data_IF_592184643926
#
_entry.id   IF_592184643926
#
_cell.length_a   1.000
_cell.length_b   1.000
_cell.length_c   1.000
_cell.angle_alpha   90.00
_cell.angle_beta   90.00
_cell.angle_gamma   90.00
#
_symmetry.space_group_name_H-M   'P 1'
#
loop_
_entity.id
_entity.type
_entity.pdbx_description
1 polymer ?
#
# COMPACT_ATOMS: atom_id res chain seq x y z
N UNK A 1 -19.27 -6.85 6.25
CA UNK A 1 -17.75 -7.85 7.57
C UNK A 1 -17.85 -9.19 7.07
N UNK A 2 -16.27 -9.76 6.87
CA UNK A 2 -16.46 -10.92 6.60
C UNK A 2 -15.09 -11.62 8.01
N UNK A 3 -15.27 -13.05 7.85
CA UNK A 3 -14.72 -13.40 9.22
C UNK A 3 -14.26 -15.00 8.70
N UNK A 4 -12.92 -15.01 9.10
CA UNK A 4 -12.05 -16.21 9.08
C UNK A 4 -11.87 -16.87 9.58
N UNK A 5 -11.82 -18.62 10.29
CA UNK A 5 -11.55 -19.39 10.88
C UNK A 5 -10.22 -19.76 11.17
N UNK A 6 -9.38 -19.57 12.09
CA UNK A 6 -7.93 -20.69 11.67
C UNK A 6 -7.73 -21.51 13.03
N UNK A 7 -7.22 -23.09 12.70
CA UNK A 7 -7.33 -23.91 13.41
C UNK A 7 -6.30 -24.66 13.04
N UNK A 8 -5.78 -25.77 14.03
CA UNK A 8 -4.51 -25.99 13.95
C UNK A 8 -4.55 -27.44 14.98
N UNK A 9 -3.96 -28.50 14.92
CA UNK A 9 -4.17 -29.61 15.87
C UNK A 9 -2.56 -29.42 16.87
N UNK A 10 -1.79 -28.77 16.80
CA UNK A 10 -0.81 -28.22 17.15
C UNK A 10 -1.10 -27.63 18.58
N UNK A 11 -0.81 -28.20 19.65
CA UNK A 11 -0.70 -27.65 21.63
C UNK A 11 -0.03 -26.04 21.54
N UNK A 12 0.51 -25.61 20.40
CA UNK A 12 1.12 -23.75 20.83
C UNK A 12 0.20 -22.92 20.59
N UNK A 13 0.09 -21.93 21.18
CA UNK A 13 -1.03 -21.33 21.18
C UNK A 13 -1.09 -20.21 19.48
N UNK A 14 -2.04 -20.34 18.88
CA UNK A 14 -2.36 -19.85 17.56
C UNK A 14 -2.43 -18.51 17.75
N UNK A 15 -3.25 -18.04 18.36
CA UNK A 15 -3.21 -16.37 18.06
C UNK A 15 -1.54 -15.68 18.28
N UNK A 16 -0.67 -15.94 19.62
CA UNK A 16 0.32 -15.16 19.05
C UNK A 16 1.20 -15.36 17.96
N UNK A 17 1.24 -16.43 17.10
CA UNK A 17 2.09 -16.43 15.92
C UNK A 17 1.13 -15.77 15.01
N UNK A 18 -0.53 -15.75 15.16
CA UNK A 18 -1.16 -15.02 13.58
C UNK A 18 -0.75 -13.30 14.11
N UNK A 19 -0.93 -13.18 15.48
CA UNK A 19 -0.91 -11.38 16.09
C UNK A 19 0.73 -11.10 15.73
N UNK A 20 1.71 -11.93 15.89
CA UNK A 20 2.91 -11.34 15.14
C UNK A 20 3.07 -11.59 13.67
N UNK A 21 2.61 -12.38 12.92
CA UNK A 21 2.48 -12.21 11.42
C UNK A 21 1.97 -11.12 11.37
N UNK A 22 0.56 -10.70 11.31
CA UNK A 22 -0.23 -9.51 11.17
C UNK A 22 0.68 -8.31 11.05
N UNK A 23 1.03 -7.97 12.79
CA UNK A 23 2.49 -6.92 12.90
C UNK A 23 3.90 -7.16 12.17
N UNK A 24 4.05 -8.09 11.37
CA UNK A 24 5.43 -8.17 10.50
C UNK A 24 5.34 -8.00 9.40
N UNK A 25 4.27 -7.94 8.94
CA UNK A 25 3.16 -7.62 7.50
C UNK A 25 2.85 -6.24 7.40
N UNK A 26 2.54 -5.97 8.46
CA UNK A 26 2.05 -4.08 8.72
C UNK A 26 3.43 -3.05 8.48
N UNK A 27 4.48 -3.95 9.41
CA UNK A 27 5.78 -3.20 9.13
C UNK A 27 6.45 -2.91 8.17
N UNK A 28 6.37 -4.39 7.01
CA UNK A 28 6.44 -4.58 5.67
C UNK A 28 5.80 -3.17 4.59
N UNK A 29 5.04 -3.55 5.30
CA UNK A 29 3.83 -2.43 4.00
C UNK A 29 4.18 -1.27 4.49
N UNK A 30 4.13 -0.49 5.57
CA UNK A 30 4.84 0.53 6.34
C UNK A 30 5.67 1.21 5.38
N UNK A 31 7.18 0.16 5.57
CA UNK A 31 7.99 0.25 4.59
C UNK A 31 8.02 0.24 3.42
N UNK A 32 7.20 -0.18 2.87
CA UNK A 32 6.81 0.06 1.41
C UNK A 32 6.42 1.17 0.76
N UNK A 33 5.38 1.85 1.84
CA UNK A 33 4.27 3.22 1.76
C UNK A 33 5.66 4.11 1.81
N UNK A 34 6.42 4.47 2.99
CA UNK A 34 7.30 5.38 2.96
C UNK A 34 7.96 5.72 1.73
N UNK A 35 8.27 4.29 1.08
CA UNK A 35 9.46 4.60 0.45
C UNK A 35 8.55 4.91 -0.79
N UNK A 36 7.37 4.44 -1.24
CA UNK A 36 6.95 4.71 -2.44
C UNK A 36 6.15 6.33 -2.49
N UNK A 37 6.25 7.00 -1.40
CA UNK A 37 5.64 8.38 -1.06
C UNK A 37 6.91 9.02 -1.27
N UNK A 38 8.46 8.86 -0.61
CA UNK A 38 9.38 9.73 -1.16
C UNK A 38 9.47 9.89 -2.75
N UNK A 39 9.37 8.52 -3.45
CA UNK A 39 9.51 8.56 -4.90
C UNK A 39 8.69 9.19 -5.71
N UNK A 40 7.26 9.21 -4.83
CA UNK A 40 6.25 9.77 -5.66
C UNK A 40 6.37 11.68 -5.13
N UNK A 41 7.50 11.96 -3.91
CA UNK A 41 7.89 13.24 -3.55
C UNK A 41 8.83 13.64 -5.09
N UNK A 42 10.06 12.97 -4.98
CA UNK A 42 10.97 13.08 -5.84
C UNK A 42 10.28 13.66 -7.58
N UNK A 43 9.18 12.56 -8.30
CA UNK A 43 8.36 13.17 -9.13
C UNK A 43 8.15 14.46 -8.74
N UNK A 44 7.25 14.69 -7.72
CA UNK A 44 6.15 16.48 -7.78
C UNK A 44 7.66 17.42 -7.39
N UNK A 45 8.53 17.35 -6.82
CA UNK A 45 9.52 18.08 -6.61
C UNK A 45 10.50 18.22 -8.21
N UNK A 46 10.57 17.63 -8.85
CA UNK A 46 10.80 17.51 -10.42
C UNK A 46 10.20 18.17 -11.02
N UNK A 47 8.77 17.71 -10.85
CA UNK A 47 7.84 18.30 -12.08
C UNK A 47 7.46 19.68 -11.86
N UNK A 48 7.36 19.85 -10.68
CA UNK A 48 6.84 21.04 -9.73
C UNK A 48 5.22 20.60 -10.13
N UNK A 49 4.72 19.49 -9.83
CA UNK A 49 3.58 19.29 -9.73
C UNK A 49 2.80 18.08 -9.33
N UNK A 50 1.93 18.38 -8.38
CA UNK A 50 1.62 17.28 -7.37
C UNK A 50 0.74 16.53 -7.96
N UNK A 51 0.93 15.33 -7.67
CA UNK A 51 0.45 13.81 -7.66
C UNK A 51 -0.83 13.94 -8.23
N UNK A 52 -1.65 14.18 -7.61
CA UNK A 52 -3.32 14.68 -7.92
C UNK A 52 -3.25 15.79 -9.24
N UNK A 53 -2.06 16.46 -10.00
CA UNK A 53 -2.51 17.09 -10.87
C UNK A 53 -1.87 16.67 -11.96
N UNK A 54 -0.99 15.85 -11.89
CA UNK A 54 -0.29 15.03 -12.75
C UNK A 54 -1.61 13.59 -13.14
N UNK A 55 -2.03 13.30 -12.19
CA UNK A 55 -3.15 12.47 -12.53
C UNK A 55 -4.52 12.75 -14.07
N UNK A 56 -5.02 14.33 -13.04
CA UNK A 56 -5.76 15.07 -14.11
C UNK A 56 -5.41 15.12 -15.72
N UNK A 57 -4.27 15.11 -15.45
CA UNK A 57 -3.77 16.10 -16.91
C UNK A 57 -3.23 14.59 -17.31
N UNK A 58 -2.95 13.56 -17.14
CA UNK A 58 -3.20 12.18 -17.76
C UNK A 58 -4.39 11.31 -18.15
N UNK A 59 -5.23 11.41 -17.09
CA UNK A 59 -6.66 11.54 -17.57
C UNK A 59 -7.09 12.24 -18.84
N UNK A 60 -6.58 13.73 -19.17
CA UNK A 60 -6.88 14.21 -19.87
C UNK A 60 -6.27 14.06 -21.42
N UNK A 61 -5.74 12.97 -21.49
CA UNK A 61 -4.61 13.11 -22.42
C UNK A 61 -3.27 14.18 -22.87
N UNK A 62 -3.28 14.87 -21.48
CA UNK A 62 -2.43 16.18 -21.85
C UNK A 62 -1.03 15.95 -21.50
N UNK A 63 -0.37 14.86 -21.37
CA UNK A 63 0.76 14.37 -20.89
C UNK A 63 1.33 13.55 -21.74
N UNK A 64 2.43 13.73 -22.57
CA UNK A 64 3.07 12.72 -23.14
C UNK A 64 3.35 11.06 -22.96
N UNK A 65 3.07 9.96 -23.05
CA UNK A 65 3.65 9.07 -22.38
C UNK A 65 5.28 8.67 -22.74
N UNK A 66 5.36 8.92 -21.46
CA UNK A 66 7.13 8.58 -21.28
C UNK A 66 7.50 7.54 -20.49
N UNK A 67 8.82 7.29 -20.26
CA UNK A 67 8.72 6.27 -19.53
C UNK A 67 8.88 6.68 -18.14
N UNK A 68 9.14 7.95 -17.78
CA UNK A 68 9.26 8.62 -16.44
C UNK A 68 7.53 8.93 -16.02
N UNK A 69 6.57 9.28 -17.02
CA UNK A 69 5.18 9.55 -16.70
C UNK A 69 4.61 8.09 -16.43
N UNK A 70 4.84 6.99 -17.09
CA UNK A 70 4.41 5.61 -16.66
C UNK A 70 4.78 5.53 -15.63
N UNK A 71 6.17 5.25 -15.21
CA UNK A 71 6.99 5.32 -14.20
C UNK A 71 6.15 5.94 -12.90
N UNK A 72 5.81 7.59 -12.81
CA UNK A 72 4.94 7.55 -11.75
C UNK A 72 3.68 7.19 -11.66
N UNK A 73 3.15 6.85 -12.60
CA UNK A 73 1.66 6.28 -12.80
C UNK A 73 1.57 5.10 -11.86
N UNK A 74 2.68 4.22 -12.09
CA UNK A 74 3.07 2.80 -11.58
C UNK A 74 3.19 3.03 -9.74
N UNK A 75 4.13 4.13 -9.76
CA UNK A 75 4.16 4.36 -7.99
C UNK A 75 3.02 4.63 -7.03
N UNK A 76 1.73 5.42 -8.35
CA UNK A 76 0.36 6.04 -7.47
C UNK A 76 -0.23 4.69 -7.60
N UNK A 77 -0.34 3.86 -8.78
CA UNK A 77 -0.91 2.84 -8.18
C UNK A 77 -0.62 2.04 -7.17
N UNK A 78 0.87 1.40 -6.95
CA UNK A 78 1.23 1.04 -5.90
C UNK A 78 1.32 1.32 -4.82
N UNK A 79 0.93 2.85 -4.33
CA UNK A 79 1.01 3.18 -3.25
C UNK A 79 -0.48 2.92 -2.57
N UNK A 80 -1.45 2.94 -3.94
CA UNK A 80 -3.09 3.13 -3.62
C UNK A 80 -3.56 1.51 -2.80
N UNK A 81 -2.65 0.36 -3.90
CA UNK A 81 -3.16 -0.98 -3.30
C UNK A 81 -2.05 -1.52 -1.70
N UNK A 82 -0.75 -0.86 -1.22
CA UNK A 82 -0.34 -0.90 -0.64
C UNK A 82 -0.99 -0.65 0.85
N UNK A 83 -2.02 1.02 0.56
CA UNK A 83 -2.49 0.92 1.57
C UNK A 83 -3.70 0.53 2.05
N UNK A 84 -4.15 -0.10 0.91
CA UNK A 84 -5.54 -0.67 0.93
C UNK A 84 -5.09 -1.79 1.39
N UNK A 85 -3.77 -2.51 1.05
CA UNK A 85 -4.06 -3.69 2.43
C UNK A 85 -3.68 -3.64 3.19
N UNK A 86 -2.94 -2.18 3.89
CA UNK A 86 -2.42 -2.24 5.58
C UNK A 86 -3.63 -1.63 5.99
N UNK A 87 -4.60 -0.94 5.08
CA UNK A 87 -5.79 -0.63 6.13
C UNK A 87 -6.97 -1.73 6.08
N UNK A 88 -6.78 -2.92 5.42
CA UNK A 88 -7.60 -3.90 5.75
C UNK A 88 -6.44 -5.02 6.52
N UNK A 89 -5.43 -5.18 6.93
CA UNK A 89 -5.02 -5.78 7.99
C UNK A 89 -4.78 -4.64 9.76
N UNK A 90 -4.91 -3.84 9.40
CA UNK A 90 -5.66 -2.92 10.38
C UNK A 90 -6.97 -2.88 11.07
N UNK A 91 -7.94 -3.26 10.16
CA UNK A 91 -9.06 -3.32 10.48
C UNK A 91 -9.38 -4.78 11.30
N UNK A 92 -8.42 -6.01 11.06
CA UNK A 92 -8.56 -7.11 11.50
C UNK A 92 -8.78 -7.24 13.47
N UNK A 93 -9.47 -7.71 13.58
CA UNK A 93 -10.29 -8.17 15.22
C UNK A 93 -9.86 -9.28 15.21
N UNK A 94 -9.45 -9.95 16.69
CA UNK A 94 -9.45 -11.11 16.85
C UNK A 94 -10.77 -11.27 17.70
N UNK A 95 -11.79 -12.21 17.13
CA UNK A 95 -12.83 -13.17 17.69
C UNK A 95 -13.01 -13.45 19.10
N UNK A 96 -13.91 -12.62 20.09
CA UNK A 96 -13.80 -13.15 21.78
C UNK A 96 -14.16 -14.54 21.81
#
# INVERSE_FOLDING_TARGET
MTTLTLKSSRQQPLRPLIEAALENELRVLDAGIRRTEERLRAFEEKYTLSSDEFLRLVEQDALPETMETIEWLGELRLLERLREKANTLREIQFAN
#
